data_IF_640811061434
#
_entry.id   IF_640811061434
#
_cell.length_a   1.000
_cell.length_b   1.000
_cell.length_c   1.000
_cell.angle_alpha   90.00
_cell.angle_beta   90.00
_cell.angle_gamma   90.00
#
_symmetry.space_group_name_H-M   'P 1'
#
loop_
_entity.id
_entity.type
_entity.pdbx_description
1 polymer ?
#
# COMPACT_ATOMS: atom_id res chain seq x y z
N UNK A 1 -10.08 22.64 26.60
CA UNK A 1 -8.52 22.15 27.01
C UNK A 1 -7.81 20.62 26.79
N UNK A 2 -7.86 19.82 25.82
CA UNK A 2 -7.28 18.21 25.51
C UNK A 2 -5.88 18.09 25.99
N UNK A 3 -6.06 17.68 27.19
CA UNK A 3 -4.84 17.01 27.48
C UNK A 3 -3.61 16.34 27.21
N UNK A 4 -2.24 16.67 26.89
CA UNK A 4 -1.62 16.22 26.53
C UNK A 4 -0.82 15.22 27.43
N UNK A 5 -1.10 14.39 26.93
CA UNK A 5 -0.70 12.97 27.29
C UNK A 5 0.87 12.69 26.80
N UNK A 6 1.77 13.29 27.63
CA UNK A 6 3.00 12.91 27.57
C UNK A 6 3.58 11.54 27.88
N UNK A 7 3.44 10.69 26.68
CA UNK A 7 4.07 8.84 27.13
C UNK A 7 5.67 9.16 27.96
N UNK A 8 5.44 8.74 28.92
CA UNK A 8 7.02 8.22 29.38
C UNK A 8 7.54 7.26 28.26
N UNK A 9 9.15 8.24 27.98
CA UNK A 9 9.90 7.12 27.10
C UNK A 9 10.29 5.70 27.77
N UNK A 10 9.82 5.34 26.60
CA UNK A 10 10.66 3.53 26.77
C UNK A 10 11.72 3.01 27.57
N UNK A 11 11.40 1.88 28.28
CA UNK A 11 13.30 1.96 29.15
C UNK A 11 14.34 1.47 27.55
N UNK A 12 13.76 1.03 26.13
CA UNK A 12 14.64 0.97 25.36
C UNK A 12 14.75 2.43 25.04
N UNK A 13 14.38 3.30 24.94
CA UNK A 13 14.78 5.21 24.31
C UNK A 13 15.67 5.63 25.82
N UNK A 14 15.37 5.57 26.81
CA UNK A 14 16.38 5.21 27.77
C UNK A 14 17.69 5.30 27.61
N UNK A 15 17.77 3.98 27.40
CA UNK A 15 18.87 3.04 27.41
C UNK A 15 20.09 3.66 25.92
N UNK A 16 19.04 3.90 24.83
CA UNK A 16 19.42 4.33 23.70
C UNK A 16 20.04 6.15 24.58
N UNK A 17 19.63 6.88 24.93
CA UNK A 17 20.16 8.23 25.62
C UNK A 17 21.00 8.29 26.37
N UNK A 18 21.46 7.14 26.88
CA UNK A 18 22.51 7.14 28.23
C UNK A 18 23.51 6.89 27.62
N UNK A 19 23.39 5.55 26.29
CA UNK A 19 24.40 5.58 25.72
C UNK A 19 24.87 6.59 24.66
N UNK A 20 24.19 7.21 24.24
CA UNK A 20 24.74 8.44 23.63
C UNK A 20 25.14 9.29 24.29
N UNK A 21 24.65 9.98 25.41
CA UNK A 21 25.40 10.85 26.40
C UNK A 21 26.62 10.41 26.42
N UNK A 22 26.96 8.79 26.68
CA UNK A 22 28.20 8.46 27.23
C UNK A 22 29.07 8.35 26.31
N UNK A 23 28.67 8.33 24.80
CA UNK A 23 29.49 8.27 23.84
C UNK A 23 30.18 9.90 23.83
N UNK A 24 29.63 10.81 23.84
CA UNK A 24 29.36 12.10 23.04
C UNK A 24 30.07 12.64 24.75
N UNK A 25 29.84 12.37 25.72
CA UNK A 25 31.08 12.46 27.14
C UNK A 25 32.93 11.97 26.80
N UNK A 26 32.61 10.42 25.80
CA UNK A 26 33.97 10.29 26.24
C UNK A 26 34.51 10.94 24.46
N UNK A 27 34.26 11.51 23.44
CA UNK A 27 34.84 11.89 22.34
C UNK A 27 34.14 13.45 22.54
N UNK A 28 34.62 14.63 23.36
CA UNK A 28 34.52 15.59 23.52
C UNK A 28 34.58 16.47 21.91
N UNK A 29 34.91 16.17 20.90
CA UNK A 29 35.56 16.79 20.16
C UNK A 29 34.47 16.35 18.52
N UNK A 30 33.50 15.36 19.03
CA UNK A 30 32.95 14.74 18.39
C UNK A 30 31.72 15.50 17.87
N UNK A 31 31.65 16.59 17.39
CA UNK A 31 30.61 17.28 16.51
C UNK A 31 30.09 16.45 15.75
N UNK A 32 29.05 15.85 14.91
CA UNK A 32 28.56 15.60 14.10
C UNK A 32 29.05 16.30 13.09
N UNK A 33 29.86 16.05 11.63
CA UNK A 33 30.15 16.47 10.77
C UNK A 33 29.38 16.79 10.05
N UNK A 34 28.63 18.06 9.74
CA UNK A 34 27.47 18.41 8.71
C UNK A 34 28.03 17.49 7.40
N UNK A 35 27.96 16.81 6.70
CA UNK A 35 28.71 16.07 5.76
C UNK A 35 28.40 17.11 4.55
N UNK A 36 28.93 17.81 4.37
CA UNK A 36 28.34 19.22 3.26
C UNK A 36 28.93 17.67 1.76
N UNK A 37 28.19 17.48 1.41
CA UNK A 37 28.23 16.53 0.23
C UNK A 37 28.04 17.61 -1.00
N UNK A 38 29.29 17.03 -1.94
CA UNK A 38 29.69 17.88 -2.64
C UNK A 38 28.62 18.19 -3.82
N UNK A 39 28.29 18.68 -4.67
CA UNK A 39 27.45 19.28 -5.21
C UNK A 39 27.23 18.12 -6.31
N UNK A 40 28.32 17.72 -6.62
CA UNK A 40 28.76 16.35 -7.96
C UNK A 40 27.73 15.23 -7.26
N UNK A 41 27.69 14.52 -5.88
CA UNK A 41 27.49 13.78 -4.67
C UNK A 41 26.13 13.79 -4.61
N UNK A 42 25.64 15.16 -4.40
CA UNK A 42 23.62 15.15 -4.11
C UNK A 42 23.14 15.00 -5.65
N UNK A 43 23.90 15.43 -7.13
CA UNK A 43 23.14 15.23 -8.21
C UNK A 43 23.43 13.55 -8.56
N UNK A 44 24.09 12.76 -7.79
CA UNK A 44 24.08 11.64 -7.99
C UNK A 44 23.25 10.55 -7.40
N UNK A 45 23.44 10.93 -6.15
CA UNK A 45 22.42 10.41 -5.00
C UNK A 45 20.77 10.63 -5.22
N UNK A 46 20.78 11.77 -6.35
CA UNK A 46 19.20 12.38 -6.69
C UNK A 46 18.52 11.29 -7.67
N UNK A 47 19.85 11.26 -8.77
CA UNK A 47 19.29 10.24 -9.69
C UNK A 47 18.99 8.51 -9.48
N UNK A 48 20.39 8.01 -8.45
CA UNK A 48 19.56 6.93 -8.01
C UNK A 48 18.33 6.75 -7.48
N UNK A 49 18.05 8.01 -6.65
CA UNK A 49 16.70 8.11 -5.78
C UNK A 49 15.20 8.09 -7.36
N UNK A 50 15.96 8.73 -7.76
CA UNK A 50 14.74 8.98 -8.96
C UNK A 50 14.43 7.61 -9.91
N UNK A 51 15.36 7.05 -10.14
CA UNK A 51 15.53 5.40 -10.38
C UNK A 51 14.98 4.31 -9.62
N UNK A 52 15.24 4.55 -8.38
CA UNK A 52 14.73 3.75 -7.14
C UNK A 52 12.80 4.20 -7.49
N UNK A 53 12.53 4.90 -7.16
CA UNK A 53 11.15 5.60 -7.41
C UNK A 53 10.56 5.09 -8.93
N UNK A 54 11.01 5.02 -10.01
CA UNK A 54 10.67 4.48 -10.99
C UNK A 54 10.08 3.29 -11.11
N UNK A 55 11.51 2.49 -10.44
CA UNK A 55 11.22 0.98 -10.43
C UNK A 55 10.04 0.64 -9.67
N UNK A 56 9.83 1.07 -8.72
CA UNK A 56 9.15 0.95 -7.33
C UNK A 56 7.47 0.88 -8.25
N UNK A 57 7.58 2.27 -8.63
CA UNK A 57 6.04 2.00 -9.29
C UNK A 57 5.94 1.61 -10.09
N UNK A 58 6.75 0.26 -11.11
CA UNK A 58 6.52 -0.21 -12.31
C UNK A 58 6.32 -1.46 -11.24
N UNK A 59 6.92 -2.01 -10.12
CA UNK A 59 6.40 -2.86 -9.24
C UNK A 59 5.19 -3.47 -8.58
N UNK A 60 4.56 -1.72 -8.74
CA UNK A 60 2.89 -1.10 -8.21
C UNK A 60 1.76 -1.32 -9.36
N UNK A 61 2.36 -1.20 -10.85
CA UNK A 61 1.89 -1.11 -11.93
C UNK A 61 1.60 0.22 -11.85
N UNK A 62 2.11 1.12 -11.81
CA UNK A 62 1.83 2.53 -11.49
C UNK A 62 2.53 3.20 -12.80
N UNK A 63 2.50 4.41 -12.75
CA UNK A 63 3.14 4.87 -13.82
C UNK A 63 3.82 6.18 -13.82
N UNK A 64 4.94 6.80 -14.47
CA UNK A 64 5.83 7.85 -14.08
C UNK A 64 4.90 8.57 -14.83
N UNK A 65 4.04 9.97 -14.85
CA UNK A 65 3.57 10.94 -15.42
C UNK A 65 4.25 12.44 -15.82
N UNK A 66 5.06 12.59 -15.08
CA UNK A 66 6.11 13.73 -15.36
C UNK A 66 7.48 13.37 -14.53
N UNK A 67 8.35 14.36 -14.73
CA UNK A 67 9.94 13.95 -14.27
C UNK A 67 10.73 15.20 -14.64
N UNK A 68 11.33 15.74 -12.89
CA UNK A 68 11.66 17.15 -13.02
C UNK A 68 13.27 16.59 -12.60
N UNK A 69 14.17 17.57 -12.41
CA UNK A 69 15.78 17.33 -12.03
C UNK A 69 15.79 16.66 -10.34
N UNK A 70 14.90 16.96 -9.33
CA UNK A 70 14.90 16.79 -8.26
C UNK A 70 13.59 16.00 -7.71
N UNK A 71 12.66 15.95 -8.73
CA UNK A 71 11.12 15.23 -8.44
C UNK A 71 10.44 14.22 -9.41
N UNK A 72 9.33 13.99 -8.85
CA UNK A 72 8.97 12.43 -9.82
C UNK A 72 6.96 12.86 -9.67
N UNK A 73 6.41 12.76 -10.83
CA UNK A 73 4.90 12.77 -10.56
C UNK A 73 4.95 11.69 -10.84
N UNK A 74 4.01 11.05 -9.89
CA UNK A 74 3.06 9.36 -9.66
C UNK A 74 2.01 8.47 -9.71
N UNK A 75 1.55 7.95 -11.00
CA UNK A 75 0.20 7.94 -10.89
C UNK A 75 -0.08 6.54 -10.57
N UNK A 76 -1.38 6.05 -9.95
CA UNK A 76 -1.87 4.94 -9.31
C UNK A 76 -2.99 4.92 -9.51
N UNK A 77 -3.56 3.35 -9.84
CA UNK A 77 -5.16 2.92 -9.77
C UNK A 77 -5.33 1.80 -9.33
N UNK A 78 -5.47 1.84 -8.11
CA UNK A 78 -5.47 0.12 -7.19
C UNK A 78 -6.35 0.33 -6.20
N UNK A 79 -6.71 -0.85 -5.44
CA UNK A 79 -7.80 -1.09 -4.05
C UNK A 79 -6.72 -0.16 -3.32
N UNK A 80 -8.00 0.26 -2.25
CA UNK A 80 -7.20 1.68 -1.39
C UNK A 80 -6.07 0.80 -0.27
N UNK A 81 -6.52 -0.38 -0.01
CA UNK A 81 -4.80 -1.02 0.87
C UNK A 81 -3.66 -0.54 -0.01
N UNK A 82 -3.59 -1.33 -1.13
CA UNK A 82 -2.60 -1.34 -2.08
C UNK A 82 -1.99 -0.05 -2.16
N UNK A 83 -2.87 0.96 -2.60
CA UNK A 83 -2.42 2.34 -2.73
C UNK A 83 -2.15 2.55 -1.38
N UNK A 84 -2.37 2.21 -0.14
CA UNK A 84 -2.00 3.00 1.29
C UNK A 84 -0.51 2.67 1.73
N UNK A 85 -0.09 1.09 0.88
CA UNK A 85 0.67 0.37 0.89
C UNK A 85 1.86 1.03 0.05
N UNK A 86 2.09 1.68 -1.21
CA UNK A 86 2.39 2.24 -1.78
C UNK A 86 3.15 3.45 -1.21
N UNK A 87 1.92 4.75 -0.21
CA UNK A 87 2.43 5.70 0.15
C UNK A 87 3.44 5.57 1.26
N UNK A 88 3.14 3.90 1.68
CA UNK A 88 4.03 3.94 3.11
C UNK A 88 5.53 3.41 2.36
N UNK A 89 5.92 3.22 1.45
CA UNK A 89 7.02 2.81 0.78
C UNK A 89 7.44 4.17 0.24
N UNK A 90 7.05 4.69 -0.17
CA UNK A 90 7.11 6.02 -0.73
C UNK A 90 7.58 7.44 0.58
N UNK A 91 7.35 6.99 1.65
CA UNK A 91 7.58 7.90 3.26
C UNK A 91 9.13 8.18 3.08
N UNK A 92 9.82 7.14 3.31
CA UNK A 92 11.39 7.62 3.39
C UNK A 92 11.87 8.28 2.00
N UNK A 93 11.49 8.40 0.84
CA UNK A 93 11.87 9.82 -0.10
C UNK A 93 11.00 10.59 0.19
N UNK A 94 10.66 10.75 0.40
CA UNK A 94 9.55 12.66 0.99
C UNK A 94 8.51 12.84 -0.44
N UNK A 95 7.35 12.87 0.19
CA UNK A 95 6.05 13.27 -0.37
C UNK A 95 5.48 14.36 -0.48
N UNK A 96 5.86 15.20 -1.43
CA UNK A 96 5.74 16.74 -1.38
C UNK A 96 4.67 16.82 -1.35
N UNK A 97 3.68 16.29 -2.60
CA UNK A 97 1.97 16.54 -2.64
C UNK A 97 1.69 14.84 -2.75
N UNK A 98 -0.15 14.85 -2.65
CA UNK A 98 -0.84 13.67 -3.15
C UNK A 98 -1.47 14.15 -3.22
N UNK A 99 -2.34 13.85 -4.16
CA UNK A 99 -3.98 13.68 -4.29
C UNK A 99 -4.41 12.31 -4.76
N UNK A 100 -5.84 12.36 -3.87
CA UNK A 100 -6.61 10.81 -3.53
C UNK A 100 -8.00 11.01 -3.72
N UNK A 101 -8.88 10.16 -5.34
CA UNK A 101 -10.05 10.27 -5.74
C UNK A 101 -10.86 9.88 -4.31
N UNK A 102 -10.48 9.17 -3.57
CA UNK A 102 -11.66 8.30 -2.73
C UNK A 102 -11.53 6.39 -3.38
N UNK A 103 -12.30 6.09 -2.84
CA UNK A 103 -13.24 4.59 -3.13
C UNK A 103 -14.06 4.58 -4.46
N UNK A 104 -13.75 3.95 -5.56
CA UNK A 104 -14.64 3.79 -6.20
C UNK A 104 -15.21 2.64 -7.00
N UNK A 105 -16.31 2.64 -7.11
CA UNK A 105 -16.74 0.59 -7.43
C UNK A 105 -17.61 0.89 -8.81
N UNK A 106 -17.45 0.04 -9.18
CA UNK A 106 -18.49 -0.55 -10.38
C UNK A 106 -18.88 -2.08 -10.50
N UNK A 107 -19.93 -2.32 -10.19
CA UNK A 107 -20.37 -3.37 -10.24
C UNK A 107 -19.88 -4.62 -11.86
N UNK A 108 -19.70 -5.64 -11.54
CA UNK A 108 -18.82 -6.52 -12.23
C UNK A 108 -20.22 -7.91 -12.61
N UNK A 109 -20.07 -7.75 -14.10
CA UNK A 109 -20.97 -8.89 -14.57
C UNK A 109 -20.71 -10.07 -13.63
N UNK A 110 -21.39 -10.58 -13.82
CA UNK A 110 -21.45 -12.42 -12.63
C UNK A 110 -21.16 -13.21 -14.29
N UNK A 111 -20.26 -14.29 -13.85
CA UNK A 111 -19.87 -15.06 -14.97
C UNK A 111 -20.63 -16.66 -14.49
N UNK A 112 -21.71 -16.45 -14.96
CA UNK A 112 -22.89 -17.57 -14.34
C UNK A 112 -22.17 -18.70 -15.48
N UNK A 113 -21.46 -19.83 -14.92
CA UNK A 113 -21.10 -21.09 -15.07
C UNK A 113 -22.39 -21.78 -16.39
N UNK A 114 -22.38 -21.55 -17.39
CA UNK A 114 -23.49 -21.79 -17.99
C UNK A 114 -23.48 -23.42 -18.46
N UNK A 115 -22.79 -24.19 -17.36
CA UNK A 115 -23.62 -25.61 -16.60
C UNK A 115 -23.86 -25.93 -15.38
N UNK A 116 -23.84 -24.69 -14.82
CA UNK A 116 -24.90 -24.87 -13.86
C UNK A 116 -26.35 -24.26 -13.28
N UNK A 117 -26.95 -23.88 -14.44
CA UNK A 117 -28.23 -23.67 -14.40
C UNK A 117 -28.77 -25.08 -14.86
N UNK A 118 -28.78 -25.74 -15.34
CA UNK A 118 -29.08 -27.16 -16.24
C UNK A 118 -29.40 -27.97 -15.35
N UNK A 119 -28.55 -27.72 -14.28
CA UNK A 119 -29.18 -28.72 -12.76
C UNK A 119 -30.53 -28.45 -12.00
N UNK A 120 -30.76 -26.95 -12.13
CA UNK A 120 -32.06 -26.54 -11.31
C UNK A 120 -33.06 -26.54 -12.18
N UNK A 121 -33.17 -26.11 -13.47
CA UNK A 121 -34.04 -26.15 -14.36
C UNK A 121 -34.71 -27.60 -14.40
N UNK A 122 -33.85 -28.70 -14.25
CA UNK A 122 -34.63 -30.15 -14.51
C UNK A 122 -35.14 -30.66 -13.12
N UNK A 123 -34.62 -29.75 -12.54
CA UNK A 123 -35.56 -30.43 -11.02
C UNK A 123 -36.96 -30.06 -10.51
N UNK A 124 -37.14 -28.58 -11.20
CA UNK A 124 -38.71 -27.74 -10.45
C UNK A 124 -39.71 -28.82 -11.32
N UNK A 125 -39.62 -29.26 -12.71
CA UNK A 125 -40.10 -29.49 -13.87
C UNK A 125 -40.64 -30.96 -13.66
N UNK A 126 -40.07 -31.87 -12.51
CA UNK A 126 -39.97 -33.56 -12.44
C UNK A 126 -41.23 -33.63 -11.07
N UNK A 127 -41.32 -32.69 -10.36
CA UNK A 127 -41.85 -32.53 -8.99
C UNK A 127 -43.40 -32.42 -9.20
N UNK A 128 -44.41 -31.83 -10.49
CA UNK A 128 -45.72 -31.91 -10.35
C UNK A 128 -46.88 -32.52 -11.19
N UNK A 129 -45.95 -33.62 -11.94
CA UNK A 129 -46.65 -34.45 -13.04
C UNK A 129 -46.94 -36.13 -12.60
N UNK A 130 -46.93 -36.51 -11.36
CA UNK A 130 -47.45 -38.02 -11.07
C UNK A 130 -48.77 -38.24 -10.63
N UNK A 131 -49.53 -38.15 -10.89
CA UNK A 131 -51.33 -38.46 -10.29
C UNK A 131 -50.70 -40.13 -10.02
N UNK A 132 -51.06 -40.23 -8.29
CA UNK A 132 -51.30 -41.50 -7.64
C UNK A 132 -52.39 -41.97 -8.38
N UNK A 133 -53.04 -41.89 -8.48
CA UNK A 133 -54.34 -42.59 -9.96
C UNK A 133 -54.05 -43.72 -10.44
N UNK A 134 -52.50 -43.31 -10.98
CA UNK A 134 -52.16 -43.87 -12.72
C UNK A 134 -51.36 -45.60 -11.67
N UNK A 135 -51.01 -46.11 -10.56
CA UNK A 135 -50.50 -46.46 -10.00
C UNK A 135 -51.33 -48.07 -10.09
N UNK A 136 -51.02 -49.21 -10.76
CA UNK A 136 -51.63 -50.27 -10.87
C UNK A 136 -51.87 -50.71 -8.91
N UNK A 137 -53.34 -50.57 -9.06
CA UNK A 137 -53.86 -51.54 -7.41
C UNK A 137 -52.67 -52.68 -7.24
N UNK A 138 -52.27 -53.25 -6.46
CA UNK A 138 -51.29 -54.46 -6.08
C UNK A 138 -52.69 -55.20 -5.46
#
# INVERSE_FOLDING_TARGET
>A
MKSRRTSLPSATDLLSIQKQEQYDNKNPEHYPEIEIMSPSSALRQTHDLLGALTELTDLFHGKVVDVSSDCLSLELSAKPDRVDAFLKLLQPFGILEAARSGMMAMPRSMIHDRFENEAEEQAEDVGSGVDAAMLPPG
#
